data_IF_458429237531
#
_entry.id   IF_458429237531
#
_cell.length_a   1.000
_cell.length_b   1.000
_cell.length_c   1.000
_cell.angle_alpha   90.00
_cell.angle_beta   90.00
_cell.angle_gamma   90.00
#
_symmetry.space_group_name_H-M   'P 1'
#
loop_
_entity.id
_entity.type
_entity.pdbx_description
1 polymer ?
#
# COMPACT_ATOMS: atom_id res chain seq x y z
N UNK A 1 6.00 24.00 19.20
CA UNK A 1 7.25 25.42 19.33
C UNK A 1 7.27 26.19 20.16
N UNK A 2 8.86 26.44 20.39
CA UNK A 2 8.94 26.95 21.47
C UNK A 2 10.63 27.51 21.99
N UNK A 3 10.71 27.75 23.18
CA UNK A 3 12.01 28.16 23.65
C UNK A 3 12.93 26.65 24.18
N UNK A 4 13.33 26.54 24.15
CA UNK A 4 14.40 25.13 25.25
C UNK A 4 14.64 26.10 26.10
N UNK A 5 14.71 25.37 27.43
CA UNK A 5 15.35 25.25 28.59
C UNK A 5 15.94 23.73 29.28
N UNK A 6 17.17 24.20 29.47
CA UNK A 6 17.48 22.76 29.92
C UNK A 6 18.12 22.48 31.39
N UNK A 7 17.44 21.86 31.96
CA UNK A 7 17.74 21.62 33.28
C UNK A 7 18.74 20.33 33.36
N UNK A 8 19.84 20.82 34.38
CA UNK A 8 20.45 19.84 35.02
C UNK A 8 20.09 18.73 36.30
N UNK A 9 19.60 18.22 36.99
CA UNK A 9 19.43 18.08 38.12
C UNK A 9 19.46 15.94 38.47
N UNK A 10 20.05 16.36 39.71
CA UNK A 10 20.37 14.47 39.92
C UNK A 10 20.92 13.75 39.09
N UNK A 11 21.63 13.93 38.01
CA UNK A 11 22.34 13.26 36.87
C UNK A 11 20.91 12.85 35.65
N UNK A 12 19.92 13.41 35.53
CA UNK A 12 19.54 13.38 34.75
C UNK A 12 18.83 15.24 33.95
N UNK A 13 18.96 14.98 33.01
CA UNK A 13 18.19 15.93 32.17
C UNK A 13 16.84 16.30 31.48
N UNK A 14 16.16 16.91 32.31
CA UNK A 14 14.64 17.52 31.59
C UNK A 14 15.07 19.07 30.73
N UNK A 15 14.86 18.60 29.46
CA UNK A 15 13.99 19.64 28.69
C UNK A 15 13.06 20.41 28.79
N UNK A 16 12.85 21.63 28.96
CA UNK A 16 11.36 22.50 29.24
C UNK A 16 11.07 22.92 27.65
N UNK A 17 10.34 23.14 27.13
CA UNK A 17 10.31 23.99 26.15
C UNK A 17 8.90 24.82 26.27
N UNK A 18 8.94 25.92 26.34
CA UNK A 18 8.34 27.17 26.68
C UNK A 18 7.18 27.72 25.33
N UNK A 19 6.47 27.33 25.03
CA UNK A 19 6.06 27.69 24.35
C UNK A 19 4.94 28.59 23.97
N UNK A 20 4.10 29.19 23.02
CA UNK A 20 3.44 30.72 23.36
C UNK A 20 2.38 30.80 23.77
N UNK A 21 1.86 29.92 24.91
CA UNK A 21 0.69 30.28 25.81
C UNK A 21 0.64 30.18 27.24
N UNK A 22 1.82 30.23 27.62
CA UNK A 22 2.92 29.32 28.79
C UNK A 22 2.38 27.71 29.04
N UNK A 23 2.28 27.63 28.30
CA UNK A 23 2.69 26.23 27.99
C UNK A 23 3.98 25.69 28.32
N UNK A 24 4.52 24.93 28.81
CA UNK A 24 5.65 24.16 29.04
C UNK A 24 5.55 22.76 29.06
N UNK A 25 5.84 22.13 28.05
CA UNK A 25 6.36 21.03 27.86
C UNK A 25 7.86 20.11 28.14
N UNK A 26 7.08 19.29 29.51
CA UNK A 26 8.80 18.88 30.08
C UNK A 26 9.09 17.67 29.45
N UNK A 27 10.20 17.03 29.13
CA UNK A 27 10.75 16.15 27.94
C UNK A 27 12.15 15.30 29.38
N UNK A 28 11.73 14.14 29.55
CA UNK A 28 13.06 14.15 30.73
C UNK A 28 13.92 13.28 29.92
N UNK A 29 15.19 13.09 29.70
CA UNK A 29 15.66 12.68 28.57
C UNK A 29 17.04 11.74 29.65
N UNK A 30 16.48 10.35 29.14
CA UNK A 30 17.48 9.31 29.07
C UNK A 30 18.77 9.67 29.47
N UNK A 31 19.57 8.92 30.67
CA UNK A 31 20.68 9.10 31.19
C UNK A 31 21.83 9.03 29.57
N UNK A 32 22.95 9.86 29.42
CA UNK A 32 23.84 9.75 27.97
C UNK A 32 22.65 9.99 26.86
N UNK A 33 21.90 10.08 26.50
CA UNK A 33 21.25 11.28 25.69
C UNK A 33 21.84 12.01 25.43
N UNK A 34 22.30 12.19 23.65
CA UNK A 34 22.64 13.47 22.99
C UNK A 34 21.82 13.83 22.81
N UNK A 35 22.06 15.45 23.14
CA UNK A 35 21.18 16.04 21.87
C UNK A 35 21.58 16.65 20.54
N UNK A 36 20.46 16.54 19.96
CA UNK A 36 20.10 16.52 18.67
C UNK A 36 21.00 17.68 18.07
N UNK A 37 21.73 17.44 16.89
CA UNK A 37 23.09 17.84 15.90
C UNK A 37 22.57 18.12 14.85
N UNK A 38 22.77 18.72 13.74
CA UNK A 38 22.23 18.43 12.01
C UNK A 38 23.96 18.33 11.72
N UNK A 39 24.03 17.89 10.81
CA UNK A 39 25.13 17.23 9.68
C UNK A 39 25.47 18.31 9.65
N UNK A 40 25.15 19.72 9.30
CA UNK A 40 25.62 20.57 8.45
C UNK A 40 25.96 21.81 9.38
N UNK A 41 25.57 21.29 10.75
CA UNK A 41 26.31 22.03 11.82
C UNK A 41 25.06 23.20 12.11
N UNK A 42 24.13 23.75 11.12
CA UNK A 42 23.38 25.06 11.75
C UNK A 42 22.19 24.77 12.01
N UNK A 43 22.06 23.51 13.07
CA UNK A 43 20.47 22.98 13.45
C UNK A 43 21.45 22.76 15.28
N UNK A 44 21.89 22.94 16.02
CA UNK A 44 22.19 22.52 17.58
C UNK A 44 21.17 22.89 18.62
N UNK A 45 20.45 21.78 19.55
CA UNK A 45 19.70 21.89 20.51
C UNK A 45 20.73 22.55 21.82
N UNK A 46 20.16 23.57 21.69
CA UNK A 46 21.49 24.30 22.79
C UNK A 46 20.44 25.04 23.65
N UNK A 47 20.90 25.67 24.94
CA UNK A 47 20.01 26.33 26.03
C UNK A 47 19.53 27.34 25.37
N UNK A 48 18.14 28.13 25.67
CA UNK A 48 17.49 28.91 24.67
C UNK A 48 17.32 28.75 22.85
N UNK A 49 17.67 27.55 22.53
CA UNK A 49 17.24 27.42 21.24
C UNK A 49 16.14 27.33 20.69
N UNK A 50 15.72 27.66 19.64
CA UNK A 50 14.05 27.49 19.05
C UNK A 50 13.53 26.78 18.43
N UNK A 51 12.87 26.13 18.80
CA UNK A 51 12.57 24.50 18.49
C UNK A 51 10.70 24.39 17.50
N UNK A 52 11.18 23.90 16.36
CA UNK A 52 9.54 23.99 15.93
C UNK A 52 9.02 22.52 16.41
N UNK A 53 7.77 22.51 16.00
CA UNK A 53 6.86 20.74 16.43
C UNK A 53 7.12 19.69 15.31
N UNK A 54 7.52 18.64 16.25
CA UNK A 54 7.82 17.81 15.52
C UNK A 54 9.07 17.65 15.09
N UNK A 55 10.20 18.46 15.69
CA UNK A 55 11.70 18.85 15.53
C UNK A 55 12.64 17.92 16.50
N UNK A 56 13.20 16.55 16.06
CA UNK A 56 14.25 16.09 17.09
C UNK A 56 15.16 16.87 17.85
N UNK A 57 14.43 16.23 19.42
CA UNK A 57 15.86 17.03 20.80
C UNK A 57 16.81 16.05 20.63
N UNK A 58 16.33 14.89 20.01
CA UNK A 58 17.80 13.71 20.84
C UNK A 58 18.13 12.99 19.79
N UNK A 59 19.29 12.67 19.46
CA UNK A 59 20.08 11.97 18.44
C UNK A 59 19.59 10.43 19.08
N UNK A 60 18.55 9.37 18.00
CA UNK A 60 18.93 8.48 17.90
C UNK A 60 17.26 8.51 17.11
N UNK A 61 17.13 7.29 16.79
CA UNK A 61 16.11 6.83 16.07
C UNK A 61 14.86 7.19 16.40
N UNK A 62 13.52 7.78 15.36
CA UNK A 62 12.47 8.46 15.56
C UNK A 62 11.73 7.62 15.76
N UNK A 63 10.52 7.48 16.97
CA UNK A 63 9.65 6.38 16.52
C UNK A 63 8.56 7.51 15.25
N UNK A 64 8.28 6.12 14.38
CA UNK A 64 7.17 7.10 13.06
C UNK A 64 5.74 6.95 13.55
N UNK A 65 5.43 6.32 14.88
CA UNK A 65 4.26 6.59 15.58
C UNK A 65 4.04 7.98 16.24
N UNK A 66 4.96 8.60 17.12
CA UNK A 66 5.17 9.96 16.96
C UNK A 66 5.06 10.71 16.58
N UNK A 67 6.10 10.49 15.15
CA UNK A 67 5.64 11.04 13.82
C UNK A 67 4.06 11.35 13.41
N UNK A 68 3.89 10.30 13.29
CA UNK A 68 2.18 10.32 12.68
C UNK A 68 1.63 10.91 13.41
N UNK A 69 1.49 10.77 15.02
CA UNK A 69 0.68 11.87 15.74
C UNK A 69 1.01 12.98 15.59
N UNK A 70 2.15 13.88 15.38
CA UNK A 70 2.69 14.63 15.64
C UNK A 70 2.93 15.74 14.60
N UNK A 71 3.23 15.38 13.56
CA UNK A 71 3.08 15.47 12.13
C UNK A 71 2.23 15.24 10.85
N UNK A 72 1.89 14.04 11.16
CA UNK A 72 0.47 13.65 10.25
C UNK A 72 1.41 12.27 9.74
N UNK A 73 0.38 11.91 8.90
CA UNK A 73 0.45 10.73 8.16
C UNK A 73 1.66 10.89 6.74
N UNK A 74 1.33 11.72 6.11
CA UNK A 74 2.97 12.27 5.13
C UNK A 74 3.94 12.37 5.37
N UNK A 75 3.94 12.67 6.65
CA UNK A 75 5.54 12.96 7.07
C UNK A 75 6.22 11.35 7.79
N UNK A 76 4.74 11.38 8.42
CA UNK A 76 5.18 9.42 8.72
C UNK A 76 6.09 8.85 7.75
N UNK A 77 5.00 8.90 6.35
CA UNK A 77 5.11 8.04 5.49
C UNK A 77 6.74 8.03 4.91
N UNK A 78 6.63 9.49 4.68
CA UNK A 78 8.38 9.80 3.88
C UNK A 78 9.58 9.42 4.80
N UNK A 79 9.22 10.01 6.19
CA UNK A 79 10.55 9.53 6.86
C UNK A 79 10.69 7.45 6.75
N UNK A 80 9.44 7.04 6.85
CA UNK A 80 9.62 5.04 6.68
C UNK A 80 10.17 4.91 5.16
N UNK A 81 9.83 5.91 3.91
CA UNK A 81 10.20 5.85 2.96
C UNK A 81 12.04 6.03 2.72
N UNK A 82 12.13 6.84 3.66
CA UNK A 82 13.35 7.34 3.48
C UNK A 82 14.54 6.47 4.57
N UNK A 83 14.57 6.10 5.40
CA UNK A 83 14.97 5.23 6.58
C UNK A 83 15.45 3.72 5.78
N UNK A 84 14.04 3.32 5.14
CA UNK A 84 14.23 2.15 4.43
C UNK A 84 15.17 1.91 3.10
N UNK A 85 15.22 3.34 2.41
CA UNK A 85 15.72 3.82 1.08
C UNK A 85 17.22 3.55 1.71
N UNK A 86 17.56 4.81 2.90
CA UNK A 86 19.08 4.61 3.75
C UNK A 86 19.86 3.22 3.77
N UNK A 87 19.49 2.51 4.08
CA UNK A 87 19.68 0.83 4.22
C UNK A 87 20.44 0.26 2.93
N UNK A 88 19.29 0.67 2.05
CA UNK A 88 19.77 0.23 0.89
C UNK A 88 20.40 0.05 0.47
N UNK A 89 20.54 1.92 -0.04
CA UNK A 89 21.75 2.89 -0.75
C UNK A 89 23.30 2.49 0.29
N UNK A 90 22.89 2.40 1.84
CA UNK A 90 24.03 2.30 2.11
C UNK A 90 24.89 0.77 2.04
N UNK A 91 24.25 -0.27 1.55
CA UNK A 91 24.33 -1.35 0.93
C UNK A 91 24.84 -1.65 -0.47
N UNK A 92 24.84 -0.57 -0.77
CA UNK A 92 25.06 -0.21 -2.68
C UNK A 92 23.66 -0.89 -3.22
N UNK A 93 22.45 -1.31 -3.13
CA UNK A 93 21.07 -2.18 -3.63
C UNK A 93 20.74 -0.48 -3.97
N UNK A 94 20.35 -0.11 -5.26
CA UNK A 94 19.79 1.08 -5.45
C UNK A 94 18.27 0.46 -5.86
N UNK A 95 17.56 1.31 -5.28
CA UNK A 95 15.41 0.67 -5.18
C UNK A 95 15.27 2.05 -5.67
N UNK A 96 14.09 1.85 -6.76
CA UNK A 96 13.15 3.23 -7.02
C UNK A 96 12.19 3.40 -5.82
N UNK A 97 11.81 4.31 -5.26
CA UNK A 97 10.93 5.05 -4.23
C UNK A 97 9.65 4.49 -3.73
N UNK A 98 9.22 4.14 -5.34
CA UNK A 98 8.00 3.89 -5.27
C UNK A 98 7.58 2.27 -4.91
N UNK A 99 8.19 1.29 -4.91
CA UNK A 99 8.47 0.07 -4.68
C UNK A 99 8.06 0.18 -2.89
N UNK A 100 8.70 1.12 -2.27
CA UNK A 100 8.79 0.90 -0.94
C UNK A 100 7.90 1.90 -0.30
N UNK A 101 7.37 3.00 -1.10
CA UNK A 101 6.47 3.97 -0.79
C UNK A 101 4.65 3.26 -1.29
N UNK A 102 4.80 2.01 -1.84
CA UNK A 102 3.30 1.38 -2.04
C UNK A 102 3.45 0.39 -1.03
N UNK A 103 4.41 -0.41 -0.22
CA UNK A 103 4.94 -0.48 1.14
C UNK A 103 3.90 0.07 2.06
N UNK A 104 4.60 1.26 2.45
CA UNK A 104 4.34 2.12 3.23
C UNK A 104 3.08 2.46 3.39
N UNK A 105 2.72 2.65 2.06
CA UNK A 105 0.71 3.27 1.60
C UNK A 105 -0.09 2.52 2.42
N UNK A 106 -0.07 0.59 2.18
CA UNK A 106 -0.38 -0.11 3.11
C UNK A 106 -0.41 0.03 4.14
N UNK A 107 0.91 0.32 4.70
CA UNK A 107 0.52 0.26 6.18
C UNK A 107 -0.52 1.12 7.12
N UNK A 108 -0.50 2.14 6.10
CA UNK A 108 -1.45 3.56 6.56
C UNK A 108 -2.62 3.32 5.88
N UNK A 109 -3.42 2.20 5.66
CA UNK A 109 -4.59 1.94 4.84
C UNK A 109 -5.80 2.00 6.05
N UNK A 110 -5.59 1.42 7.19
CA UNK A 110 -6.18 1.60 8.08
C UNK A 110 -6.37 2.66 9.05
N UNK A 111 -7.62 2.61 9.73
CA UNK A 111 -7.79 4.28 10.65
C UNK A 111 -8.70 3.56 11.80
N UNK A 112 -8.57 3.77 12.94
CA UNK A 112 -9.13 3.52 13.88
C UNK A 112 -9.88 4.67 14.26
N UNK A 113 -11.35 4.20 14.50
CA UNK A 113 -12.80 4.83 14.67
C UNK A 113 -12.68 5.75 16.49
N UNK A 114 -12.83 6.58 16.35
CA UNK A 114 -12.89 7.30 18.09
C UNK A 114 -14.24 7.65 17.86
N UNK A 115 -15.34 8.40 17.30
CA UNK A 115 -16.38 8.82 17.16
C UNK A 115 -17.66 8.04 16.29
N UNK A 116 -18.29 7.37 16.45
CA UNK A 116 -18.60 6.54 15.45
C UNK A 116 -20.03 7.90 14.66
N UNK A 117 -20.08 9.00 15.49
CA UNK A 117 -21.34 9.51 15.00
C UNK A 117 -22.50 8.89 15.09
N UNK A 118 -23.07 9.30 13.39
CA UNK A 118 -24.18 8.56 12.92
C UNK A 118 -24.15 7.08 11.81
N UNK A 119 -22.98 7.01 12.28
CA UNK A 119 -22.49 5.62 11.32
C UNK A 119 -22.75 4.80 11.87
N UNK A 120 -22.67 3.44 10.97
CA UNK A 120 -22.53 1.66 11.75
C UNK A 120 -21.11 1.20 12.20
N UNK A 121 -20.41 2.26 12.75
CA UNK A 121 -19.44 1.75 12.83
C UNK A 121 -19.34 2.32 14.73
N UNK A 122 -18.60 1.24 14.83
CA UNK A 122 -18.04 1.33 16.93
C UNK A 122 -17.06 1.72 16.96
N UNK A 123 -17.17 2.34 18.27
CA UNK A 123 -15.72 3.20 18.54
C UNK A 123 -14.76 2.11 18.95
N UNK A 124 -13.32 2.25 18.51
CA UNK A 124 -12.56 1.59 18.53
C UNK A 124 -12.23 -0.04 17.39
N UNK A 125 -13.43 0.22 16.40
CA UNK A 125 -13.03 -0.25 15.16
C UNK A 125 -11.53 0.11 14.25
N UNK A 126 -11.24 -0.95 13.39
CA UNK A 126 -9.87 -0.54 12.89
C UNK A 126 -10.65 -0.87 11.35
N UNK A 127 -10.90 0.01 10.47
CA UNK A 127 -11.34 -0.10 9.24
C UNK A 127 -10.52 0.77 8.32
N UNK A 128 -11.11 0.37 6.79
CA UNK A 128 -9.96 0.88 5.82
C UNK A 128 -10.76 2.22 5.73
N UNK A 129 -9.63 2.86 5.17
CA UNK A 129 -9.68 4.57 5.22
C UNK A 129 -10.84 4.89 3.75
N UNK A 130 -10.83 4.61 2.78
CA UNK A 130 -11.50 4.25 1.99
C UNK A 130 -12.80 4.16 2.19
N UNK A 131 -13.13 3.06 2.61
CA UNK A 131 -14.80 2.51 3.33
C UNK A 131 -15.01 3.64 4.47
N UNK A 132 -14.40 3.85 5.32
CA UNK A 132 -14.59 4.98 6.09
C UNK A 132 -15.20 6.41 5.60
N UNK A 133 -13.93 6.66 4.01
CA UNK A 133 -14.39 8.05 3.80
C UNK A 133 -15.73 7.80 3.05
N UNK A 134 -16.18 6.82 2.27
CA UNK A 134 -17.26 6.57 1.64
C UNK A 134 -18.81 6.46 2.77
N UNK A 135 -18.39 6.20 3.58
CA UNK A 135 -19.64 6.05 4.51
C UNK A 135 -19.92 7.38 5.34
N UNK A 136 -18.72 7.95 5.74
CA UNK A 136 -19.40 9.28 6.14
C UNK A 136 -19.51 10.46 4.87
N UNK A 137 -19.14 10.34 3.60
CA UNK A 137 -20.05 11.03 2.50
C UNK A 137 -21.67 10.68 2.23
N UNK A 138 -22.17 9.31 2.40
CA UNK A 138 -23.30 9.07 2.46
C UNK A 138 -23.81 9.76 3.79
N UNK A 139 -23.62 9.74 4.86
CA UNK A 139 -24.42 9.89 6.34
C UNK A 139 -24.11 11.84 6.38
N UNK A 140 -22.98 12.62 5.33
CA UNK A 140 -23.14 13.90 4.95
C UNK A 140 -23.99 14.41 4.25
N UNK A 141 -24.47 13.31 3.28
CA UNK A 141 -25.56 12.83 1.99
C UNK A 141 -26.67 12.85 2.42
N UNK A 142 -27.03 12.79 3.91
CA UNK A 142 -28.19 12.13 4.63
C UNK A 142 -28.26 13.50 5.64
N UNK A 143 -27.25 14.19 5.97
CA UNK A 143 -27.48 15.49 6.61
C UNK A 143 -26.99 15.00 8.26
N UNK A 144 -26.62 13.80 8.43
CA UNK A 144 -26.05 13.25 9.08
C UNK A 144 -24.76 13.67 10.69
N UNK A 145 -24.68 13.41 11.26
CA UNK A 145 -22.57 13.76 11.53
C UNK A 145 -21.76 12.62 11.05
N UNK A 146 -20.98 12.92 10.90
CA UNK A 146 -19.77 12.06 10.17
C UNK A 146 -19.26 11.64 11.44
N UNK A 147 -18.54 9.96 11.27
CA UNK A 147 -17.58 9.61 12.55
C UNK A 147 -16.41 9.64 12.18
N UNK A 148 -15.55 10.43 13.58
CA UNK A 148 -14.45 10.88 13.57
C UNK A 148 -12.97 9.66 13.86
N UNK A 149 -12.22 9.54 13.23
CA UNK A 149 -11.09 8.55 13.08
C UNK A 149 -9.65 8.78 13.19
N UNK A 150 -8.97 8.32 14.00
CA UNK A 150 -7.26 8.57 13.91
C UNK A 150 -6.78 7.62 13.10
N UNK A 151 -5.74 7.81 12.11
CA UNK A 151 -4.96 7.13 11.02
C UNK A 151 -4.33 6.47 12.10
N UNK A 152 -4.20 4.80 11.31
CA UNK A 152 -3.07 3.72 12.33
C UNK A 152 -1.88 3.43 11.23
N UNK A 153 -0.69 3.28 12.19
CA UNK A 153 0.48 3.47 11.30
C UNK A 153 0.46 1.35 11.82
N UNK A 154 0.58 0.48 10.69
CA UNK A 154 0.64 -0.98 11.07
C UNK A 154 1.89 -1.30 10.57
N UNK A 155 2.36 -2.00 11.63
CA UNK A 155 3.90 -3.18 10.67
C UNK A 155 3.25 -3.72 9.72
N UNK A 156 4.26 -4.37 8.92
CA UNK A 156 3.93 -5.06 7.74
C UNK A 156 3.40 -5.96 7.73
N UNK A 157 3.66 -7.33 8.41
CA UNK A 157 3.09 -8.18 8.58
C UNK A 157 1.92 -8.34 9.14
N UNK A 158 1.14 -7.24 10.10
CA UNK A 158 -0.10 -6.96 10.78
C UNK A 158 -1.23 -6.30 9.75
N UNK A 159 -0.36 -5.64 8.21
CA UNK A 159 -0.82 -4.82 7.66
C UNK A 159 -1.59 -5.67 6.64
N UNK A 160 -0.83 -6.96 6.31
CA UNK A 160 -0.73 -7.88 5.56
C UNK A 160 -2.32 -9.03 6.29
N UNK A 161 -1.97 -9.19 7.03
CA UNK A 161 -3.03 -9.85 7.86
C UNK A 161 -4.29 -9.30 7.34
N UNK A 162 -4.54 -8.20 8.60
CA UNK A 162 -5.90 -7.01 8.14
C UNK A 162 -5.87 -6.69 6.80
N UNK A 163 -5.96 -7.83 5.91
CA UNK A 163 -7.02 -7.86 4.81
C UNK A 163 -8.42 -8.29 4.62
N UNK A 164 -8.83 -7.67 3.39
CA UNK A 164 -10.45 -7.86 3.21
C UNK A 164 -11.04 -8.83 2.92
N UNK A 165 -9.35 -10.00 2.05
CA UNK A 165 -9.48 -11.28 1.99
C UNK A 165 -9.44 -12.39 2.68
N UNK A 166 -10.04 -12.77 3.57
CA UNK A 166 -9.40 -14.11 4.40
C UNK A 166 -8.78 -15.29 3.73
N UNK A 167 -8.72 -15.71 2.32
CA UNK A 167 -7.70 -16.31 1.73
C UNK A 167 -6.71 -16.01 1.57
N UNK A 168 -6.42 -14.53 0.94
CA UNK A 168 -5.32 -14.08 1.38
C UNK A 168 -4.61 -14.28 2.45
N UNK A 169 -5.17 -13.97 3.31
CA UNK A 169 -4.81 -13.78 4.57
C UNK A 169 -4.30 -14.78 5.29
N UNK A 170 -5.23 -16.07 5.10
CA UNK A 170 -4.61 -17.78 5.12
C UNK A 170 -3.65 -17.72 4.38
N UNK A 171 -3.28 -17.26 3.84
CA UNK A 171 -2.07 -18.37 3.07
C UNK A 171 -0.72 -17.76 3.00
N UNK A 172 -0.93 -16.34 3.49
CA UNK A 172 0.11 -15.55 4.34
C UNK A 172 0.91 -16.14 5.81
N UNK A 173 -0.10 -16.30 6.75
CA UNK A 173 0.05 -16.54 7.83
C UNK A 173 -0.81 -16.74 9.06
N UNK A 174 -0.51 -17.44 9.69
CA UNK A 174 -1.76 -17.64 10.61
C UNK A 174 -2.79 -18.47 10.26
N UNK A 175 -2.87 -19.33 9.12
CA UNK A 175 -3.89 -20.14 8.68
C UNK A 175 -4.79 -20.69 9.20
N UNK A 176 -4.71 -21.07 10.31
CA UNK A 176 -5.95 -22.01 11.33
C UNK A 176 -6.89 -21.30 11.76
N UNK A 177 -5.42 -20.02 12.40
CA UNK A 177 -6.65 -18.78 13.15
C UNK A 177 -7.81 -17.83 11.95
N UNK A 178 -6.98 -17.65 11.19
CA UNK A 178 -7.88 -17.15 10.10
C UNK A 178 -8.74 -18.04 9.36
N UNK A 179 -8.77 -19.10 8.83
CA UNK A 179 -9.87 -19.64 8.56
C UNK A 179 -10.83 -20.11 9.88
N UNK A 180 -10.52 -20.24 10.86
CA UNK A 180 -11.67 -20.42 11.94
C UNK A 180 -12.26 -18.97 11.73
N UNK A 181 -11.87 -17.83 12.29
CA UNK A 181 -12.22 -16.59 12.54
C UNK A 181 -13.56 -15.90 11.39
N UNK A 182 -13.12 -16.65 9.70
CA UNK A 182 -13.70 -16.70 8.70
C UNK A 182 -15.08 -17.13 8.60
N UNK A 183 -14.64 -18.74 9.54
CA UNK A 183 -15.86 -20.18 9.80
C UNK A 183 -16.64 -19.17 10.90
N UNK A 184 -16.55 -18.88 11.38
CA UNK A 184 -17.53 -18.22 12.38
C UNK A 184 -18.21 -17.06 12.24
N UNK A 185 -17.51 -16.30 11.26
CA UNK A 185 -18.36 -14.89 10.84
C UNK A 185 -18.86 -15.07 9.80
N UNK A 186 -18.75 -16.63 9.29
CA UNK A 186 -19.74 -16.48 7.73
C UNK A 186 -18.80 -15.76 6.91
N UNK A 187 -18.04 -15.31 7.01
CA UNK A 187 -17.39 -14.01 6.19
C UNK A 187 -17.41 -14.51 4.71
N UNK A 188 -17.58 -13.79 3.47
CA UNK A 188 -17.44 -14.43 2.08
C UNK A 188 -16.51 -13.32 1.79
N UNK A 189 -15.31 -14.06 0.65
CA UNK A 189 -13.99 -13.79 0.65
C UNK A 189 -14.77 -12.69 -0.84
N UNK A 190 -14.40 -11.40 -1.05
CA UNK A 190 -14.73 -10.47 -2.84
C UNK A 190 -13.97 -11.09 -4.00
N UNK A 191 -12.71 -11.79 -3.67
CA UNK A 191 -11.88 -12.44 -4.26
C UNK A 191 -11.22 -10.82 -5.96
N UNK A 192 -11.05 -9.88 -5.08
CA UNK A 192 -10.87 -8.37 -5.52
C UNK A 192 -9.42 -7.94 -6.11
N UNK A 193 -8.77 -8.96 -5.16
CA UNK A 193 -7.24 -9.27 -5.38
C UNK A 193 -6.67 -9.91 -6.22
N UNK A 194 -5.40 -9.91 -6.72
CA UNK A 194 -4.69 -10.90 -7.43
C UNK A 194 -4.57 -12.77 -6.99
N UNK A 195 -4.12 -12.51 -5.75
CA UNK A 195 -3.86 -13.99 -4.69
C UNK A 195 -5.13 -14.77 -4.53
N UNK A 196 -5.73 -14.79 -4.47
CA UNK A 196 -7.45 -15.10 -3.87
C UNK A 196 -7.75 -15.61 -5.03
N UNK A 197 -8.15 -15.05 -6.09
CA UNK A 197 -8.16 -15.41 -7.71
C UNK A 197 -7.26 -16.41 -8.07
N UNK A 198 -5.98 -16.59 -7.89
CA UNK A 198 -4.81 -17.42 -8.35
C UNK A 198 -5.17 -18.89 -7.56
N UNK A 199 -5.51 -18.78 -6.40
CA UNK A 199 -5.60 -19.35 -5.60
C UNK A 199 -6.56 -20.10 -5.67
N UNK A 200 -7.79 -19.73 -6.17
CA UNK A 200 -8.79 -20.64 -6.88
C UNK A 200 -8.54 -21.25 -8.13
N UNK A 201 -7.88 -20.20 -9.16
CA UNK A 201 -7.79 -20.99 -10.44
C UNK A 201 -8.30 -19.88 -11.27
N UNK A 202 -8.77 -19.26 -10.70
CA UNK A 202 -9.85 -17.70 -11.76
C UNK A 202 -8.91 -16.98 -12.36
N UNK A 203 -8.80 -16.29 -13.20
CA UNK A 203 -8.34 -15.12 -13.97
C UNK A 203 -8.04 -14.35 -12.96
N UNK A 204 -7.44 -13.79 -12.57
CA UNK A 204 -7.08 -12.29 -12.38
C UNK A 204 -7.46 -11.21 -12.64
N UNK A 205 -8.06 -10.20 -11.96
CA UNK A 205 -8.78 -8.81 -12.35
C UNK A 205 -7.80 -8.13 -13.09
N UNK A 206 -6.99 -8.62 -13.68
CA UNK A 206 -6.01 -7.66 -14.35
C UNK A 206 -5.38 -8.08 -16.21
N UNK A 207 -4.90 -7.40 -16.76
CA UNK A 207 -4.73 -7.94 -18.08
C UNK A 207 -6.08 -8.18 -18.83
N UNK A 208 -5.74 -9.73 -19.50
CA UNK A 208 -6.96 -10.01 -20.11
C UNK A 208 -7.71 -11.09 -19.34
N UNK A 209 -7.63 -11.06 -17.90
CA UNK A 209 -8.86 -11.58 -17.06
C UNK A 209 -10.12 -9.94 -16.70
N UNK A 210 -9.74 -8.51 -17.01
CA UNK A 210 -10.34 -7.45 -16.67
C UNK A 210 -11.67 -7.45 -17.31
N UNK A 211 -12.77 -7.77 -17.17
CA UNK A 211 -14.13 -7.78 -17.41
C UNK A 211 -14.46 -6.95 -18.57
N UNK A 212 -13.70 -5.93 -18.70
CA UNK A 212 -13.99 -4.94 -20.12
C UNK A 212 -13.45 -5.80 -21.28
N UNK A 213 -12.17 -6.49 -21.23
CA UNK A 213 -11.70 -6.90 -22.36
C UNK A 213 -11.78 -8.43 -22.63
N UNK A 214 -13.25 -9.24 -21.92
CA UNK A 214 -13.61 -10.27 -21.90
C UNK A 214 -15.11 -10.01 -22.89
N UNK A 215 -15.57 -8.73 -22.72
CA UNK A 215 -16.51 -8.21 -23.55
C UNK A 215 -15.86 -8.09 -24.92
N UNK A 216 -14.66 -7.62 -25.50
CA UNK A 216 -14.42 -7.22 -26.74
C UNK A 216 -14.75 -8.26 -27.64
N UNK A 217 -15.28 -8.74 -29.02
CA UNK A 217 -15.21 -9.85 -29.60
C UNK A 217 -14.23 -9.09 -30.50
N UNK A 218 -13.41 -10.01 -31.40
CA UNK A 218 -12.71 -9.47 -31.98
C UNK A 218 -13.16 -9.94 -33.41
N UNK A 219 -13.72 -9.16 -34.19
CA UNK A 219 -14.16 -8.94 -35.26
C UNK A 219 -13.18 -8.85 -36.53
N UNK A 220 -13.27 -9.86 -37.32
CA UNK A 220 -12.39 -9.88 -38.65
C UNK A 220 -12.65 -8.54 -39.59
N UNK A 221 -11.67 -7.63 -39.58
CA UNK A 221 -11.52 -6.63 -40.29
C UNK A 221 -12.15 -7.32 -42.03
N UNK A 222 -12.61 -7.45 -42.98
CA UNK A 222 -12.44 -8.25 -43.88
C UNK A 222 -12.08 -6.24 -44.96
N UNK A 223 -10.55 -6.77 -45.01
CA UNK A 223 -10.14 -5.50 -45.95
C UNK A 223 -10.21 -6.01 -47.27
N UNK A 224 -11.10 -4.93 -47.83
CA UNK A 224 -11.97 -4.96 -49.08
C UNK A 224 -10.64 -5.33 -49.94
N UNK A 225 -10.89 -6.04 -50.79
CA UNK A 225 -9.71 -6.69 -51.53
C UNK A 225 -9.12 -5.51 -52.98
N UNK A 226 -9.86 -3.97 -52.62
CA UNK A 226 -9.46 -2.86 -53.13
C UNK A 226 -8.56 -1.89 -52.95
N UNK A 227 -8.57 -2.27 -51.67
CA UNK A 227 -7.53 -1.49 -50.80
C UNK A 227 -5.42 -1.98 -51.04
N UNK A 228 -5.60 -3.34 -51.46
CA UNK A 228 -4.11 -3.16 -51.45
C UNK A 228 -3.90 -2.93 -52.64
N UNK A 229 -2.51 -2.35 -53.10
CA UNK A 229 -1.29 -1.59 -54.10
C UNK A 229 -1.55 -3.10 -54.73
N UNK A 230 -1.58 -3.30 -56.42
CA UNK A 230 -1.30 -3.87 -57.50
C UNK A 230 -0.28 -5.04 -57.11
N UNK A 231 0.80 -4.02 -56.83
CA UNK A 231 2.39 -4.43 -55.97
C UNK A 231 1.99 -5.56 -55.15
N UNK A 232 1.54 -5.18 -54.00
CA UNK A 232 1.16 -6.09 -52.90
C UNK A 232 0.20 -7.26 -53.08
N UNK A 233 -1.05 -7.05 -54.34
CA UNK A 233 -1.62 -8.30 -54.65
C UNK A 233 -0.80 -9.59 -55.29
N UNK A 234 -0.16 -9.05 -56.61
CA UNK A 234 0.88 -9.69 -56.96
C UNK A 234 2.05 -10.66 -56.25
N UNK A 235 2.75 -9.98 -55.11
CA UNK A 235 3.62 -10.27 -54.40
C UNK A 235 2.43 -11.66 -53.45
N UNK A 236 1.43 -11.16 -52.78
CA UNK A 236 0.95 -12.36 -52.13
C UNK A 236 -0.01 -13.31 -53.30
N UNK A 237 0.00 -12.85 -54.53
CA UNK A 237 -0.38 -13.92 -54.90
C UNK A 237 1.02 -15.34 -55.70
N UNK A 238 1.66 -14.68 -55.79
CA UNK A 238 3.29 -15.13 -56.05
C UNK A 238 3.59 -16.09 -54.60
N UNK A 239 3.27 -16.19 -54.02
CA UNK A 239 4.35 -16.67 -52.25
C UNK A 239 2.77 -17.99 -52.21
N UNK A 240 1.93 -17.70 -52.42
CA UNK A 240 1.04 -18.70 -52.60
C UNK A 240 1.20 -20.00 -53.37
N UNK A 241 2.02 -20.11 -54.56
CA UNK A 241 2.48 -20.96 -55.62
C UNK A 241 3.97 -21.64 -54.71
N UNK A 242 3.85 -21.29 -53.56
CA UNK A 242 5.60 -22.00 -53.06
C UNK A 242 4.92 -23.19 -52.20
N UNK A 243 4.67 -24.19 -52.80
CA UNK A 243 4.83 -25.97 -52.02
C UNK A 243 5.81 -26.25 -51.95
N UNK A 244 6.52 -25.36 -51.14
CA UNK A 244 8.33 -25.62 -50.55
C UNK A 244 7.67 -27.05 -49.59
N UNK A 245 8.28 -28.25 -50.36
CA UNK A 245 8.83 -29.52 -49.61
C UNK A 245 8.95 -29.06 -48.15
N UNK A 246 8.39 -29.67 -46.82
CA UNK A 246 8.41 -29.32 -45.30
C UNK A 246 9.63 -30.15 -44.35
N UNK A 247 10.49 -29.68 -44.79
CA UNK A 247 11.48 -30.57 -44.01
C UNK A 247 12.25 -29.29 -43.61
N UNK A 248 11.45 -28.16 -42.42
CA UNK A 248 12.25 -28.09 -41.31
C UNK A 248 11.35 -28.20 -40.05
N UNK A 249 12.53 -29.48 -39.43
CA UNK A 249 12.34 -30.16 -38.56
C UNK A 249 12.56 -29.02 -37.18
N UNK A 250 11.27 -28.34 -36.51
CA UNK A 250 11.48 -28.06 -35.08
C UNK A 250 10.53 -28.51 -34.72
N UNK A 251 11.12 -29.93 -33.73
CA UNK A 251 10.65 -30.86 -32.75
C UNK A 251 10.75 -30.30 -31.46
N UNK A 252 9.27 -29.37 -31.10
CA UNK A 252 9.68 -28.60 -29.87
C UNK A 252 7.44 -28.57 -29.64
N UNK A 253 7.80 -29.61 -28.89
CA UNK A 253 6.32 -30.44 -28.96
C UNK A 253 5.85 -29.72 -27.39
N UNK A 254 4.97 -28.45 -27.57
CA UNK A 254 4.17 -27.83 -26.74
C UNK A 254 2.75 -28.57 -27.37
N UNK A 255 2.09 -29.79 -27.00
CA UNK A 255 0.63 -30.01 -27.04
C UNK A 255 -0.35 -29.23 -26.50
N UNK A 256 -0.89 -28.44 -26.89
CA UNK A 256 -1.99 -28.25 -26.57
C UNK A 256 -3.40 -28.94 -27.39
N UNK A 257 -3.33 -30.24 -26.87
CA UNK A 257 -4.67 -31.03 -26.94
C UNK A 257 -5.69 -31.34 -25.31
N UNK A 258 -6.91 -31.30 -25.84
CA UNK A 258 -7.99 -31.40 -24.54
C UNK A 258 -8.25 -30.53 -23.36
N UNK A 259 -9.00 -29.72 -23.95
CA UNK A 259 -9.87 -28.94 -22.74
C UNK A 259 -11.10 -28.68 -23.60
N UNK A 260 -11.84 -29.67 -24.63
CA UNK A 260 -13.70 -29.03 -25.00
C UNK A 260 -14.24 -30.42 -24.76
N UNK A 261 -15.11 -30.01 -23.89
CA UNK A 261 -16.64 -30.73 -23.75
C UNK A 261 -16.75 -31.50 -22.82
N UNK A 262 -17.17 -31.52 -21.81
CA UNK A 262 -18.53 -32.10 -21.35
C UNK A 262 -19.62 -31.47 -20.37
N UNK A 263 -20.24 -30.40 -21.20
CA UNK A 263 -21.62 -29.72 -20.30
C UNK A 263 -22.60 -30.17 -21.21
N UNK A 264 -23.08 -31.41 -20.72
CA UNK A 264 -24.24 -32.04 -21.11
C UNK A 264 -25.20 -32.86 -20.54
N UNK A 265 -26.05 -33.36 -19.99
CA UNK A 265 -27.01 -33.93 -19.36
C UNK A 265 -26.80 -34.79 -18.28
N UNK A 266 -26.95 -34.54 -17.21
CA UNK A 266 -28.15 -34.70 -16.50
C UNK A 266 -28.32 -33.91 -14.93
#
# INVERSE_FOLDING_TARGET
>A
AGRVEIEEADGSRVLRIHGSRDQVDEHELPRGARLYRSDDGEMEIVDGAHVEVGQQLTVGAVDPHELLEVLGVRTAQLHLVKEVQDVYRSQGVPIHDKHVELIVRQMFRRVNVVDAGDTSFLPGDTIDRVRFGRENDRVLSEGGQPAAARPLLMGITKASLATDSWLSAASFQETTRVLTEAALESAGDPLVGLKENVIIGKLIPAGTGVEHYRSVEVGHTEVPEQALPADIAEFLASTESYEGDGSWGFDGGWGYDDFTTDAGQQ
#
